data_IF_034308536038
#
_entry.id   IF_034308536038
#
_cell.length_a   1.000
_cell.length_b   1.000
_cell.length_c   1.000
_cell.angle_alpha   90.00
_cell.angle_beta   90.00
_cell.angle_gamma   90.00
#
_symmetry.space_group_name_H-M   'P 1'
#
loop_
_entity.id
_entity.type
_entity.pdbx_description
1 polymer ?
#
# COMPACT_ATOMS: atom_id res chain seq x y z
N UNK A 1 -0.11 -28.18 17.11
CA UNK A 1 -1.29 -27.43 15.79
C UNK A 1 -0.53 -25.84 16.03
N UNK A 2 0.86 -25.67 14.78
CA UNK A 2 0.88 -24.26 14.76
C UNK A 2 -0.30 -23.01 15.15
N UNK A 3 -0.75 -22.75 16.06
CA UNK A 3 -1.24 -21.30 16.12
C UNK A 3 -0.85 -20.32 15.10
N UNK A 4 -1.48 -20.36 14.19
CA UNK A 4 -0.47 -19.41 13.17
C UNK A 4 -1.30 -18.09 13.79
N UNK A 5 0.08 -17.25 14.49
CA UNK A 5 -0.51 -16.14 14.90
C UNK A 5 -0.75 -14.82 13.61
N UNK A 6 -1.59 -14.65 13.48
CA UNK A 6 -2.31 -13.49 12.90
C UNK A 6 -1.45 -12.09 12.48
N UNK A 7 -1.34 -12.13 11.90
CA UNK A 7 -0.44 -11.09 11.75
C UNK A 7 -1.48 -9.47 11.41
N UNK A 8 -1.17 -8.66 12.56
CA UNK A 8 -2.17 -7.52 12.89
C UNK A 8 -0.76 -6.22 12.36
N UNK A 9 -1.33 -5.50 11.16
CA UNK A 9 -0.48 -4.39 10.27
C UNK A 9 -0.32 -3.13 11.53
N UNK A 10 -1.03 -2.90 12.34
CA UNK A 10 -0.64 -2.05 13.36
C UNK A 10 0.16 -2.29 13.97
N UNK A 11 0.99 -3.46 14.49
CA UNK A 11 2.23 -4.29 15.51
C UNK A 11 3.32 -4.37 14.86
N UNK A 12 3.20 -4.32 13.39
CA UNK A 12 4.51 -4.28 12.62
C UNK A 12 5.40 -3.39 13.25
N UNK A 13 6.52 -3.75 13.17
CA UNK A 13 7.73 -2.75 12.88
C UNK A 13 8.27 -2.04 12.03
N UNK A 14 7.54 -0.63 11.17
CA UNK A 14 7.80 -0.52 10.19
C UNK A 14 8.88 0.40 9.87
N UNK A 15 9.71 0.80 11.17
CA UNK A 15 10.92 1.02 12.10
C UNK A 15 12.10 0.89 11.10
N UNK A 16 12.44 -0.91 11.55
CA UNK A 16 13.12 -1.30 10.72
C UNK A 16 12.66 -1.22 8.92
N UNK A 17 11.91 -1.40 8.50
CA UNK A 17 11.53 -1.22 7.21
C UNK A 17 12.53 0.11 6.67
N UNK A 18 11.97 1.30 7.57
CA UNK A 18 12.33 2.24 6.93
C UNK A 18 13.88 2.20 6.79
N UNK A 19 14.98 1.99 8.50
CA UNK A 19 16.23 1.69 8.18
C UNK A 19 16.88 1.16 7.56
N UNK A 20 16.41 -0.47 7.07
CA UNK A 20 16.85 -0.87 6.12
C UNK A 20 17.02 -1.06 4.91
N UNK A 21 16.58 0.66 4.57
CA UNK A 21 16.23 0.82 3.35
C UNK A 21 16.47 2.56 3.14
N UNK A 22 16.81 2.64 4.01
CA UNK A 22 17.74 4.23 4.35
C UNK A 22 18.24 4.82 3.50
N UNK A 23 19.35 3.95 2.62
CA UNK A 23 20.37 4.92 1.37
C UNK A 23 19.55 4.41 0.27
N UNK A 24 18.70 3.54 0.14
CA UNK A 24 18.01 3.76 -1.77
C UNK A 24 16.97 4.74 -1.59
N UNK A 25 16.40 5.00 -0.04
CA UNK A 25 15.68 6.33 -0.19
C UNK A 25 15.84 7.19 -0.15
N UNK A 26 17.26 7.74 0.54
CA UNK A 26 17.87 8.88 0.27
C UNK A 26 18.52 9.05 -0.97
N UNK A 27 19.00 7.91 -1.45
CA UNK A 27 19.31 7.91 -3.11
C UNK A 27 18.86 8.61 -3.78
N UNK A 28 17.31 8.25 -3.45
CA UNK A 28 16.00 8.70 -4.94
C UNK A 28 15.62 10.00 -4.11
N UNK A 29 15.80 10.44 -3.28
CA UNK A 29 15.13 11.82 -2.15
C UNK A 29 13.56 11.56 -1.73
N UNK A 30 13.41 10.27 -1.68
CA UNK A 30 12.17 9.87 -0.87
C UNK A 30 12.39 9.74 0.68
N UNK A 31 10.87 10.31 1.40
CA UNK A 31 10.83 9.93 2.56
C UNK A 31 9.41 8.89 2.38
N UNK A 32 9.51 8.53 3.16
CA UNK A 32 8.28 7.59 3.63
C UNK A 32 7.82 7.30 5.03
N UNK A 33 6.52 8.02 5.58
CA UNK A 33 5.74 7.73 6.70
C UNK A 33 4.78 6.58 6.51
N UNK A 34 4.64 5.94 8.25
CA UNK A 34 4.11 4.51 8.27
C UNK A 34 2.77 5.17 8.95
N UNK A 35 1.58 5.35 8.99
CA UNK A 35 0.57 5.98 10.15
C UNK A 35 -0.53 4.58 10.28
N UNK A 36 -0.12 4.75 11.70
CA UNK A 36 -1.21 3.39 12.50
C UNK A 36 -2.32 3.45 13.36
N UNK A 37 -3.05 3.14 13.49
CA UNK A 37 -4.03 3.50 14.78
C UNK A 37 -3.15 3.96 15.89
N UNK A 38 -2.05 3.25 15.88
CA UNK A 38 -1.38 3.77 17.21
C UNK A 38 -0.58 5.27 17.25
N UNK A 39 -0.62 5.94 16.47
CA UNK A 39 -0.26 7.14 15.97
C UNK A 39 -1.33 8.19 16.61
N UNK A 40 -0.74 9.02 17.36
CA UNK A 40 -1.38 9.97 18.64
C UNK A 40 -2.06 11.21 18.07
N UNK A 41 -1.21 11.47 17.03
CA UNK A 41 -1.73 12.73 15.82
C UNK A 41 -2.01 12.40 14.55
N UNK A 42 -3.61 11.91 14.60
CA UNK A 42 -3.75 11.56 13.08
C UNK A 42 -3.75 12.31 12.25
N UNK A 43 -3.91 13.34 11.85
CA UNK A 43 -3.98 14.64 11.01
C UNK A 43 -3.47 14.06 9.50
N UNK A 44 -4.15 13.22 8.82
CA UNK A 44 -3.79 12.77 7.67
C UNK A 44 -4.58 14.06 6.57
N UNK A 45 -3.90 14.61 6.30
CA UNK A 45 -4.43 16.01 5.52
C UNK A 45 -4.19 15.07 3.93
N UNK A 46 -5.70 15.40 3.27
CA UNK A 46 -5.75 16.17 1.53
C UNK A 46 -5.07 14.62 0.92
N UNK A 47 -5.68 13.16 1.52
CA UNK A 47 -5.31 12.00 0.69
C UNK A 47 -6.24 12.31 -0.76
N UNK A 48 -5.59 12.31 -1.35
CA UNK A 48 -6.21 12.10 -3.19
C UNK A 48 -6.10 10.71 -3.67
N UNK A 49 -7.30 10.24 -4.55
CA UNK A 49 -7.64 9.38 -4.92
C UNK A 49 -8.12 9.37 -6.30
N UNK A 50 -7.64 9.03 -7.58
CA UNK A 50 -8.88 8.47 -8.24
C UNK A 50 -9.75 7.55 -8.17
N UNK A 51 -11.33 8.34 -8.04
CA UNK A 51 -12.32 7.67 -8.44
C UNK A 51 -12.81 6.74 -9.44
N UNK A 52 -13.96 5.98 -9.50
CA UNK A 52 -14.34 4.93 -10.53
C UNK A 52 -15.08 5.63 -11.61
N UNK A 53 -14.68 6.74 -11.78
CA UNK A 53 -15.12 7.79 -12.95
C UNK A 53 -13.84 8.86 -13.19
N UNK A 54 -12.61 7.92 -12.72
CA UNK A 54 -11.36 9.14 -13.68
C UNK A 54 -11.27 10.39 -12.46
N UNK A 55 -12.05 10.23 -11.88
CA UNK A 55 -12.52 12.03 -11.06
C UNK A 55 -10.88 11.98 -9.95
N UNK A 56 -10.50 13.05 -9.83
CA UNK A 56 -9.84 13.30 -8.75
C UNK A 56 -10.62 13.88 -7.57
N UNK A 57 -10.26 12.79 -6.49
CA UNK A 57 -11.00 13.26 -5.31
C UNK A 57 -10.00 13.47 -3.88
N UNK A 58 -10.27 14.60 -3.60
CA UNK A 58 -9.75 14.87 -2.18
C UNK A 58 -10.42 14.81 -0.97
N UNK A 59 -9.84 14.05 -0.12
CA UNK A 59 -10.11 14.45 1.20
C UNK A 59 -9.86 14.27 2.53
N UNK A 60 -10.01 14.72 3.34
CA UNK A 60 -9.50 14.64 4.88
C UNK A 60 -9.52 13.44 5.34
N UNK A 61 -8.68 12.33 5.80
CA UNK A 61 -8.44 11.75 6.65
C UNK A 61 -8.28 11.67 8.34
N UNK A 62 -8.97 11.63 9.19
CA UNK A 62 -8.60 11.57 9.91
C UNK A 62 -7.99 10.89 11.00
N UNK A 63 -8.62 9.72 10.91
CA UNK A 63 -8.09 7.92 11.65
C UNK A 63 -7.38 7.15 11.33
N UNK A 64 -6.72 6.39 11.37
CA UNK A 64 -6.63 4.75 10.11
C UNK A 64 -7.40 3.95 11.48
N UNK A 65 -7.60 3.08 10.77
CA UNK A 65 -8.89 1.85 11.38
C UNK A 65 -7.52 0.91 12.05
N UNK A 66 -8.12 0.03 12.94
CA UNK A 66 -7.30 -1.00 13.44
C UNK A 66 -6.48 -1.93 12.72
N UNK A 67 -6.96 -2.39 11.59
CA UNK A 67 -6.65 -3.16 10.52
C UNK A 67 -6.42 -3.19 8.82
N UNK A 68 -5.71 -1.62 9.33
CA UNK A 68 -5.32 -0.79 8.17
C UNK A 68 -3.95 0.32 8.83
N UNK A 69 -2.93 0.19 7.53
CA UNK A 69 -2.16 1.25 7.59
C UNK A 69 -2.03 2.47 6.34
N UNK A 70 -1.73 3.34 6.59
CA UNK A 70 -1.81 4.51 5.43
C UNK A 70 0.09 4.63 5.33
N UNK A 71 0.51 4.84 4.27
CA UNK A 71 1.69 5.34 4.22
C UNK A 71 1.87 6.53 3.27
N UNK A 72 2.63 7.32 3.58
CA UNK A 72 2.61 8.86 2.87
C UNK A 72 3.83 9.11 2.37
N UNK A 73 3.86 9.51 0.94
CA UNK A 73 5.21 9.71 0.43
C UNK A 73 5.67 11.35 0.06
N UNK A 74 6.69 11.54 0.48
CA UNK A 74 7.32 12.80 0.82
C UNK A 74 8.75 12.57 -0.33
N UNK A 75 8.98 13.97 -1.12
CA UNK A 75 9.57 14.46 -1.82
C UNK A 75 10.36 16.01 -2.04
N UNK A 76 11.51 16.18 -1.04
CA UNK A 76 11.53 17.47 -1.22
C UNK A 76 10.62 18.46 0.25
N UNK A 77 10.35 17.53 0.99
CA UNK A 77 8.87 17.80 2.26
C UNK A 77 7.58 18.16 1.55
N UNK A 78 7.28 17.43 0.10
CA UNK A 78 6.25 17.91 -0.22
C UNK A 78 5.35 16.54 -0.17
N UNK A 79 4.12 16.64 0.11
CA UNK A 79 3.27 15.03 0.10
C UNK A 79 3.44 15.28 -1.42
N UNK A 80 3.65 13.14 -2.16
CA UNK A 80 3.63 13.28 -3.80
C UNK A 80 2.81 12.14 -3.49
N UNK A 81 2.50 11.58 -2.43
CA UNK A 81 1.48 10.24 -3.18
C UNK A 81 1.05 9.68 -1.41
N UNK A 82 0.38 8.45 -1.78
CA UNK A 82 -0.03 7.45 -0.72
C UNK A 82 -0.29 6.30 -0.84
N UNK A 83 -0.25 5.30 -0.08
CA UNK A 83 -1.05 3.78 -0.02
C UNK A 83 -1.96 3.43 0.92
N UNK A 84 -2.55 2.48 1.09
CA UNK A 84 -3.23 2.07 1.75
C UNK A 84 -2.76 0.29 2.22
N UNK A 85 -3.14 -0.32 3.03
CA UNK A 85 -2.74 -1.38 3.06
C UNK A 85 -3.81 -1.85 4.19
N UNK A 86 -4.57 -2.67 4.26
CA UNK A 86 -6.10 -3.32 5.14
C UNK A 86 -5.65 -4.48 5.01
N UNK A 87 -6.07 -5.51 6.17
CA UNK A 87 -5.83 -6.62 6.77
C UNK A 87 -7.54 -7.21 6.16
N UNK A 88 -7.29 -8.34 5.47
CA UNK A 88 -8.61 -9.33 4.57
C UNK A 88 -9.36 -9.75 5.95
N UNK A 89 -9.25 -10.10 6.90
CA UNK A 89 -9.74 -10.79 7.75
C UNK A 89 -11.34 -10.10 8.23
N UNK A 90 -11.58 -8.79 7.41
CA UNK A 90 -12.64 -8.04 7.72
C UNK A 90 -13.71 -8.07 7.17
N UNK A 91 -13.55 -9.54 5.97
CA UNK A 91 -14.63 -9.82 5.28
C UNK A 91 -15.38 -11.69 5.82
N UNK A 92 -13.91 -11.78 6.60
CA UNK A 92 -14.50 -13.21 7.14
C UNK A 92 -14.17 -14.64 6.49
N UNK A 93 -12.98 -14.15 5.16
CA UNK A 93 -12.73 -14.74 3.86
C UNK A 93 -11.24 -15.29 3.74
N UNK A 94 -10.61 -14.92 5.21
CA UNK A 94 -9.38 -15.54 4.96
C UNK A 94 -8.71 -16.08 6.65
N UNK A 95 -8.34 -16.96 6.70
CA UNK A 95 -7.75 -17.71 7.25
C UNK A 95 -5.87 -17.80 7.73
N UNK A 96 -5.67 -17.06 6.57
CA UNK A 96 -4.10 -16.56 5.70
C UNK A 96 -3.59 -15.42 6.12
N UNK A 97 -2.50 -15.11 6.18
CA UNK A 97 -1.86 -13.42 6.15
C UNK A 97 -2.05 -13.31 4.95
N UNK A 98 -3.67 -12.35 4.37
CA UNK A 98 -3.66 -11.90 2.77
C UNK A 98 -3.72 -10.07 3.36
N UNK A 99 -3.60 -9.40 2.50
CA UNK A 99 -3.51 -7.98 2.57
C UNK A 99 -4.18 -7.46 1.38
N UNK A 100 -4.88 -6.59 1.54
CA UNK A 100 -5.66 -5.96 0.32
C UNK A 100 -4.78 -4.32 0.43
N UNK A 101 -3.86 -3.80 -0.71
CA UNK A 101 -3.76 -2.67 -1.29
C UNK A 101 -5.20 -1.91 -2.27
N UNK A 102 -5.35 -1.14 -1.08
CA UNK A 102 -7.00 -0.51 -1.13
C UNK A 102 -6.61 0.63 -2.23
N UNK A 103 -5.49 1.56 -1.99
CA UNK A 103 -5.37 2.27 -2.53
C UNK A 103 -3.80 2.72 -3.18
N UNK A 104 -3.61 3.46 -3.68
CA UNK A 104 -2.13 3.69 -4.45
C UNK A 104 -1.89 4.65 -5.23
N UNK A 105 -1.66 5.93 -4.92
CA UNK A 105 -2.00 7.26 -5.47
C UNK A 105 -0.06 8.00 -5.71
N UNK A 106 -0.32 7.75 -7.06
CA UNK A 106 0.81 8.97 -7.30
C UNK A 106 0.72 10.52 -7.95
N UNK A 107 1.24 11.71 -7.52
CA UNK A 107 1.11 12.61 -8.30
C UNK A 107 1.56 12.45 -9.45
N UNK A 108 0.65 13.61 -10.45
CA UNK A 108 1.14 13.43 -11.84
C UNK A 108 2.48 13.41 -11.95
N UNK A 109 2.76 14.71 -11.32
CA UNK A 109 4.24 15.21 -11.92
C UNK A 109 5.28 14.23 -11.46
N UNK A 110 5.02 13.67 -10.86
CA UNK A 110 5.75 12.13 -10.09
C UNK A 110 5.57 10.96 -10.69
N UNK A 111 5.18 11.17 -11.76
CA UNK A 111 4.47 9.44 -12.23
C UNK A 111 5.36 9.12 -13.54
N UNK A 112 5.38 7.66 -14.01
CA UNK A 112 6.62 6.98 -14.84
C UNK A 112 7.80 7.74 -14.25
N UNK A 113 8.19 7.56 -13.47
CA UNK A 113 9.86 7.73 -12.85
C UNK A 113 10.01 6.41 -11.90
N UNK A 114 9.50 5.53 -11.90
CA UNK A 114 9.43 4.29 -10.83
C UNK A 114 9.29 4.49 -9.62
N UNK A 115 8.53 5.43 -9.01
CA UNK A 115 8.10 5.54 -7.51
C UNK A 115 7.59 4.34 -7.24
N UNK A 116 6.60 4.18 -7.79
CA UNK A 116 5.33 3.30 -7.86
C UNK A 116 5.97 2.11 -7.60
N UNK A 117 6.86 1.52 -8.18
CA UNK A 117 7.23 0.79 -8.40
C UNK A 117 8.17 0.37 -7.17
N UNK A 118 9.46 1.17 -7.02
CA UNK A 118 10.20 0.70 -5.90
C UNK A 118 9.22 0.88 -4.74
N UNK A 119 8.02 1.72 -4.40
CA UNK A 119 7.17 1.80 -3.27
C UNK A 119 6.72 0.01 -3.41
N UNK A 120 6.13 -0.34 -4.20
CA UNK A 120 5.74 -1.91 -4.34
C UNK A 120 6.72 -2.98 -3.60
N UNK A 121 7.77 -3.08 -4.40
CA UNK A 121 8.96 -4.01 -4.42
C UNK A 121 9.71 -3.61 -2.81
N UNK A 122 9.71 -2.24 -2.36
CA UNK A 122 9.95 -2.52 -0.44
C UNK A 122 8.68 -3.21 -0.11
N UNK A 123 8.03 -3.02 0.48
CA UNK A 123 6.56 -3.57 0.74
C UNK A 123 6.07 -4.77 0.55
N UNK A 124 6.60 -4.89 -1.10
CA UNK A 124 6.46 -6.81 -1.36
C UNK A 124 7.28 -7.52 -0.07
N UNK A 125 8.23 -6.89 -0.51
CA UNK A 125 9.68 -7.63 0.23
C UNK A 125 9.82 -7.78 1.95
N UNK A 126 8.78 -6.36 2.33
CA UNK A 126 8.91 -6.38 3.96
C UNK A 126 7.54 -7.58 4.37
N UNK A 127 7.03 -7.36 3.90
CA UNK A 127 5.34 -8.25 4.06
C UNK A 127 5.87 -9.83 3.62
N UNK A 128 6.23 -9.76 2.95
CA UNK A 128 7.00 -11.14 3.01
C UNK A 128 7.94 -11.89 4.63
N UNK A 129 8.62 -11.04 4.58
CA UNK A 129 9.49 -11.14 5.41
C UNK A 129 8.57 -11.43 6.99
N UNK A 130 7.55 -10.75 6.95
CA UNK A 130 6.58 -10.88 8.50
C UNK A 130 6.09 -11.87 8.23
N UNK A 131 5.88 -12.71 7.08
CA UNK A 131 4.85 -14.23 6.89
C UNK A 131 3.61 -13.79 6.49
N UNK A 132 3.26 -12.80 5.58
CA UNK A 132 2.25 -12.03 4.84
C UNK A 132 2.27 -12.86 3.68
N UNK A 133 1.18 -13.71 3.35
CA UNK A 133 1.53 -14.99 2.04
C UNK A 133 1.13 -13.98 0.69
N UNK A 134 0.23 -13.74 0.60
CA UNK A 134 -0.46 -12.48 -0.92
C UNK A 134 -0.61 -11.17 -0.19
N UNK A 135 -0.93 -10.39 -1.37
CA UNK A 135 -1.12 -8.88 -1.41
C UNK A 135 -2.16 -9.08 -2.83
N UNK A 136 -3.76 -8.61 -2.65
CA UNK A 136 -4.46 -8.38 -3.88
C UNK A 136 -5.24 -6.88 -3.54
N UNK A 137 -6.05 -7.17 -4.68
CA UNK A 137 -6.95 -5.57 -4.64
C UNK A 137 -7.73 -5.09 -6.41
N UNK A 138 -8.21 -4.50 -6.57
CA UNK A 138 -8.85 -3.39 -7.43
C UNK A 138 -8.24 -2.97 -8.40
N UNK A 139 -7.70 -3.03 -9.37
CA UNK A 139 -7.76 -2.00 -10.29
C UNK A 139 -8.53 -1.69 -11.32
N UNK A 140 -8.67 -0.23 -11.34
CA UNK A 140 -10.41 0.66 -12.10
C UNK A 140 -10.17 1.34 -13.00
N UNK A 141 -8.52 0.64 -13.50
CA UNK A 141 -8.10 1.07 -15.03
C UNK A 141 -7.21 -0.29 -15.92
N UNK A 142 -6.80 0.41 -17.11
CA UNK A 142 -6.04 -0.32 -18.18
C UNK A 142 -4.93 0.46 -17.29
N UNK A 143 -4.38 1.62 -17.16
CA UNK A 143 -2.85 2.17 -16.42
C UNK A 143 -2.49 1.19 -15.13
N UNK A 144 -3.97 1.41 -14.57
CA UNK A 144 -3.02 0.52 -13.07
C UNK A 144 -3.22 -0.74 -13.48
N UNK A 145 -3.98 -1.67 -14.48
CA UNK A 145 -3.57 -3.03 -14.50
C UNK A 145 -2.32 -3.46 -15.33
N UNK A 146 -1.90 -2.70 -15.86
CA UNK A 146 -0.29 -2.76 -16.61
C UNK A 146 0.51 -2.28 -15.65
N UNK A 147 0.31 -1.34 -14.68
CA UNK A 147 1.04 -1.13 -13.43
C UNK A 147 1.49 -2.34 -12.44
N UNK A 148 0.16 -3.21 -12.37
CA UNK A 148 0.45 -4.24 -11.44
C UNK A 148 0.88 -5.17 -12.35
N UNK A 149 0.59 -5.07 -13.48
CA UNK A 149 0.98 -6.59 -14.04
C UNK A 149 2.71 -6.38 -13.98
N UNK A 150 3.29 -5.32 -14.34
CA UNK A 150 4.84 -4.86 -14.59
C UNK A 150 5.42 -4.74 -13.30
N UNK A 151 4.83 -4.99 -11.74
CA UNK A 151 5.09 -5.29 -10.47
C UNK A 151 4.81 -6.68 -10.35
N UNK A 152 5.13 -7.91 -11.49
CA UNK A 152 4.54 -9.24 -10.70
C UNK A 152 2.93 -9.50 -9.93
N UNK A 153 2.20 -8.98 -10.16
CA UNK A 153 1.08 -9.42 -10.10
C UNK A 153 0.15 -9.80 -10.88
N UNK A 154 -0.61 -11.03 -10.71
CA UNK A 154 -1.40 -11.43 -11.16
C UNK A 154 -2.79 -10.85 -11.83
N UNK A 155 -3.37 -10.55 -13.08
CA UNK A 155 -4.88 -9.46 -13.29
C UNK A 155 -5.78 -10.73 -14.11
N UNK A 156 -7.08 -10.87 -13.05
CA UNK A 156 -8.00 -11.37 -13.71
C UNK A 156 -9.37 -10.05 -13.72
N UNK A 157 -9.83 -10.28 -14.88
CA UNK A 157 -11.10 -9.11 -15.38
C UNK A 157 -12.31 -9.35 -14.17
N UNK A 158 -12.94 -8.67 -13.67
CA UNK A 158 -14.38 -8.46 -13.41
C UNK A 158 -15.27 -7.41 -13.35
N UNK A 159 -15.76 -7.29 -14.46
CA UNK A 159 -17.05 -6.56 -15.02
C UNK A 159 -16.13 -5.51 -15.79
N UNK A 160 -16.09 -4.42 -15.43
CA UNK A 160 -15.36 -3.40 -16.10
C UNK A 160 -13.78 -3.45 -15.63
N UNK A 161 -13.57 -3.85 -14.49
CA UNK A 161 -12.60 -3.98 -13.22
C UNK A 161 -11.78 -4.68 -13.56
N UNK A 162 -10.46 -4.78 -12.98
CA UNK A 162 -9.39 -5.81 -12.76
C UNK A 162 -9.19 -5.77 -11.30
N UNK A 163 -9.30 -7.67 -10.90
CA UNK A 163 -8.65 -7.91 -9.71
C UNK A 163 -7.01 -8.28 -10.09
N UNK A 164 -6.27 -7.21 -9.21
CA UNK A 164 -4.45 -8.02 -8.90
C UNK A 164 -4.20 -8.80 -7.60
N UNK A 165 -3.62 -9.60 -7.99
CA UNK A 165 -2.98 -10.51 -7.18
C UNK A 165 -1.30 -11.29 -7.07
N UNK A 166 -1.04 -11.03 -6.33
CA UNK A 166 1.03 -11.75 -5.86
C UNK A 166 0.77 -12.46 -5.06
N UNK A 167 1.04 -13.78 -5.21
CA UNK A 167 2.06 -14.52 -4.04
C UNK A 167 3.12 -14.15 -3.66
N UNK A 168 3.39 -13.58 -2.49
CA UNK A 168 4.73 -13.33 -1.87
C UNK A 168 5.56 -14.85 -1.31
N UNK A 169 5.40 -16.10 -1.28
CA UNK A 169 5.63 -16.90 -1.27
C UNK A 169 6.26 -17.69 -2.22
#
# INVERSE_FOLDING_TARGET
>A
MSVYKQCKLKDLNYDSLLLWNKDLLKSVNLEIKVITENDTNPVIENITRVDSNNAVVTYKKTKCRNDQIYILFYKNSNLIGHASYSELDAFGYSTKNELELGSLYIEEDYRSKGIGSLLLSLFDRYFKSVGINSIGGVALSNRARDFYIKNGYTISPRGTDYIFIKELR
#
